data_IF_133577719659
#
_entry.id   IF_133577719659
#
_cell.length_a   1.000
_cell.length_b   1.000
_cell.length_c   1.000
_cell.angle_alpha   90.00
_cell.angle_beta   90.00
_cell.angle_gamma   90.00
#
_symmetry.space_group_name_H-M   'P 1'
#
loop_
_entity.id
_entity.type
_entity.pdbx_description
1 polymer ?
#
# COMPACT_ATOMS: atom_id res chain seq x y z
N UNK A 1 4.49 -15.54 38.62
CA UNK A 1 5.50 -15.39 37.49
C UNK A 1 4.45 -15.79 36.41
N UNK A 2 4.63 -13.98 35.69
CA UNK A 2 3.94 -13.17 34.60
C UNK A 2 4.07 -14.25 33.44
N UNK A 3 3.81 -15.36 32.76
CA UNK A 3 4.15 -15.89 32.09
C UNK A 3 3.71 -15.26 30.78
N UNK A 4 5.04 -14.33 29.72
CA UNK A 4 4.61 -13.60 28.70
C UNK A 4 3.75 -14.61 27.83
N UNK A 5 2.89 -13.79 26.98
CA UNK A 5 2.01 -15.03 26.40
C UNK A 5 2.26 -14.69 25.32
N UNK A 6 2.50 -15.69 24.36
CA UNK A 6 3.05 -15.87 22.77
C UNK A 6 2.26 -16.39 21.71
N UNK A 7 1.68 -15.52 21.22
CA UNK A 7 1.01 -16.01 19.83
C UNK A 7 2.12 -16.78 18.43
N UNK A 8 1.97 -17.62 18.23
CA UNK A 8 2.68 -18.07 16.98
C UNK A 8 3.98 -18.17 17.62
N UNK A 9 4.38 -18.29 18.58
CA UNK A 9 6.13 -18.23 18.89
C UNK A 9 6.40 -17.06 19.97
N UNK A 10 5.80 -15.65 19.06
CA UNK A 10 6.35 -14.64 19.30
C UNK A 10 5.36 -14.36 20.66
N UNK A 11 6.64 -13.28 21.46
CA UNK A 11 6.70 -12.67 22.71
C UNK A 11 5.25 -11.06 22.49
N UNK A 12 4.06 -11.40 22.76
CA UNK A 12 3.47 -10.19 22.92
C UNK A 12 3.17 -9.19 24.28
N UNK A 13 3.03 -8.12 24.42
CA UNK A 13 3.00 -7.31 25.19
C UNK A 13 1.67 -6.15 25.12
N UNK A 14 1.40 -5.81 26.13
CA UNK A 14 0.61 -4.35 26.29
C UNK A 14 -0.46 -4.44 25.45
N UNK A 15 -1.13 -5.52 25.61
CA UNK A 15 -2.72 -6.31 24.70
C UNK A 15 -3.68 -5.14 24.82
N UNK A 16 -4.07 -4.64 25.77
CA UNK A 16 -4.87 -3.75 26.07
C UNK A 16 -4.74 -2.34 25.70
N UNK A 17 -3.62 -1.70 25.44
CA UNK A 17 -3.08 -0.72 25.08
C UNK A 17 -3.74 -0.44 24.14
N UNK A 18 -4.94 1.13 24.24
CA UNK A 18 -5.65 1.30 22.88
C UNK A 18 -4.90 2.30 21.96
N UNK A 19 -4.49 1.49 20.63
CA UNK A 19 -4.13 2.15 19.48
C UNK A 19 -4.86 3.30 18.74
N UNK A 20 -6.15 2.80 19.08
CA UNK A 20 -7.07 3.93 18.36
C UNK A 20 -8.05 4.29 18.99
N UNK A 21 -7.88 5.52 19.64
CA UNK A 21 -9.22 5.79 20.57
C UNK A 21 -10.53 6.22 20.14
N UNK A 22 -10.28 6.45 19.25
CA UNK A 22 -11.91 6.82 18.56
C UNK A 22 -12.64 5.90 18.39
N UNK A 23 -11.96 4.70 17.80
CA UNK A 23 -12.63 2.90 17.50
C UNK A 23 -12.45 2.49 18.83
N UNK A 24 -11.61 3.10 19.75
CA UNK A 24 -11.59 1.61 20.77
C UNK A 24 -10.71 0.75 20.55
N UNK A 25 -9.57 0.57 18.84
CA UNK A 25 -8.92 -0.44 19.12
C UNK A 25 -7.55 -0.84 19.63
N UNK A 26 -7.67 -1.70 20.10
CA UNK A 26 -6.30 -2.25 21.25
C UNK A 26 -5.27 -2.79 20.52
N UNK A 27 -4.07 -2.86 20.73
CA UNK A 27 -3.14 -3.71 20.22
C UNK A 27 -3.12 -5.24 19.99
N UNK A 28 -4.17 -5.75 20.68
CA UNK A 28 -4.47 -6.89 20.22
C UNK A 28 -5.43 -6.85 19.37
N UNK A 29 -6.19 -6.35 19.08
CA UNK A 29 -7.37 -6.05 18.08
C UNK A 29 -6.58 -5.96 16.23
N UNK A 30 -5.07 -5.25 16.77
CA UNK A 30 -4.59 -5.18 15.53
C UNK A 30 -3.67 -5.84 15.40
N UNK A 31 -3.21 -6.73 16.25
CA UNK A 31 -2.39 -8.22 16.22
C UNK A 31 -3.86 -9.44 15.71
N UNK A 32 -4.39 -9.51 16.20
CA UNK A 32 -5.64 -10.21 15.55
C UNK A 32 -5.71 -10.20 14.45
N UNK A 33 -6.00 -9.04 13.83
CA UNK A 33 -6.22 -8.22 12.40
C UNK A 33 -5.23 -8.85 11.53
N UNK A 34 -4.22 -8.27 12.10
CA UNK A 34 -3.07 -8.76 10.70
C UNK A 34 -3.12 -9.85 10.68
N UNK A 35 -2.54 -10.84 11.98
CA UNK A 35 -3.02 -12.82 12.08
C UNK A 35 -3.99 -13.19 10.77
N UNK A 36 -5.13 -12.88 10.79
CA UNK A 36 -6.55 -12.51 10.18
C UNK A 36 -6.33 -12.62 8.28
N UNK A 37 -5.55 -11.26 8.19
CA UNK A 37 -5.42 -10.65 7.10
C UNK A 37 -4.53 -11.28 6.18
N UNK A 38 -3.22 -11.83 6.97
CA UNK A 38 -2.11 -12.45 6.73
C UNK A 38 -2.35 -13.04 5.50
N UNK A 39 -2.65 -14.16 5.19
CA UNK A 39 -3.08 -15.19 3.94
C UNK A 39 -3.20 -14.19 3.20
N UNK A 40 -4.00 -12.97 3.11
CA UNK A 40 -4.30 -12.00 1.81
C UNK A 40 -2.88 -11.39 1.87
N UNK A 41 -2.37 -11.21 2.62
CA UNK A 41 -1.19 -9.95 2.86
C UNK A 41 0.10 -10.73 2.46
N UNK A 42 0.47 -11.65 2.64
CA UNK A 42 1.91 -12.33 2.57
C UNK A 42 2.01 -12.06 0.98
N UNK A 43 1.51 -12.40 -0.01
CA UNK A 43 1.73 -12.82 -1.10
C UNK A 43 2.38 -11.62 -1.65
N UNK A 44 1.57 -10.36 -1.03
CA UNK A 44 2.30 -8.86 -1.59
C UNK A 44 3.34 -8.43 -0.66
N UNK A 45 4.09 -8.81 0.17
CA UNK A 45 4.62 -8.75 1.33
C UNK A 45 5.98 -9.44 0.94
N UNK A 46 5.98 -10.65 0.75
CA UNK A 46 7.13 -11.55 0.89
C UNK A 46 8.31 -10.89 -0.80
N UNK A 47 9.33 -11.18 0.13
CA UNK A 47 9.98 -10.99 -0.62
C UNK A 47 10.13 -9.49 -0.95
N UNK A 48 10.01 -8.43 -0.29
CA UNK A 48 9.88 -7.22 -0.55
C UNK A 48 10.39 -6.14 0.77
N UNK A 49 11.23 -5.36 0.28
CA UNK A 49 11.46 -4.49 1.90
C UNK A 49 10.28 -3.57 2.09
N UNK A 50 9.85 -3.45 3.79
CA UNK A 50 9.10 -2.83 3.78
C UNK A 50 9.75 -1.68 4.42
N UNK A 51 8.56 -0.41 4.48
CA UNK A 51 8.81 0.66 5.72
C UNK A 51 7.62 0.30 6.34
N UNK A 52 8.11 0.48 7.71
CA UNK A 52 6.84 0.51 8.85
C UNK A 52 6.55 2.02 9.55
N UNK A 53 5.34 2.54 9.66
CA UNK A 53 5.30 3.29 10.49
C UNK A 53 4.40 2.77 11.71
N UNK A 54 5.09 3.37 12.87
CA UNK A 54 4.74 3.34 14.17
C UNK A 54 4.60 3.86 14.81
N UNK A 55 3.23 3.51 15.44
CA UNK A 55 2.41 4.72 16.74
C UNK A 55 2.80 3.84 18.41
N UNK A 56 3.61 3.78 18.89
CA UNK A 56 3.47 3.43 20.28
C UNK A 56 2.54 3.61 20.93
N UNK A 57 2.16 5.18 21.26
CA UNK A 57 1.56 5.80 21.91
C UNK A 57 -0.12 6.02 21.48
N UNK A 58 0.14 5.26 20.11
CA UNK A 58 -1.77 5.13 19.47
C UNK A 58 -1.50 6.66 18.19
N UNK A 59 -2.71 6.59 17.33
CA UNK A 59 -2.83 7.71 16.40
C UNK A 59 -3.19 8.76 16.73
N UNK A 60 -3.16 9.18 17.95
CA UNK A 60 -3.70 10.37 17.94
C UNK A 60 -2.26 11.06 18.94
N UNK A 61 -1.13 10.81 18.61
CA UNK A 61 -0.15 11.08 19.07
C UNK A 61 1.07 10.59 18.10
N UNK A 62 1.95 11.70 17.91
CA UNK A 62 3.13 11.33 16.28
C UNK A 62 3.43 9.94 16.80
N UNK A 63 3.85 9.44 15.09
CA UNK A 63 4.03 8.33 14.75
C UNK A 63 5.29 8.49 14.28
N UNK A 64 6.40 7.73 13.74
CA UNK A 64 7.24 7.53 13.27
C UNK A 64 7.59 6.53 11.93
N UNK A 65 8.21 6.75 10.81
CA UNK A 65 8.62 6.34 9.78
C UNK A 65 9.87 5.16 10.37
N UNK A 66 10.12 3.55 9.97
CA UNK A 66 11.30 2.99 10.71
C UNK A 66 11.10 2.50 9.29
N UNK A 67 12.45 2.58 8.45
CA UNK A 67 13.40 1.57 7.47
C UNK A 67 13.86 0.79 8.01
N UNK A 68 14.69 1.10 9.21
CA UNK A 68 15.82 0.26 9.44
C UNK A 68 15.24 -0.87 10.65
N UNK A 69 15.89 -1.96 10.24
CA UNK A 69 15.00 -2.81 11.09
C UNK A 69 15.35 -2.58 12.86
N UNK A 70 14.39 -2.13 14.24
CA UNK A 70 14.63 -1.42 15.06
C UNK A 70 16.19 -2.67 16.07
N UNK A 71 16.38 -2.43 16.81
CA UNK A 71 17.55 -2.72 17.84
C UNK A 71 16.67 -4.26 18.60
N UNK A 72 17.21 -5.59 18.54
CA UNK A 72 16.73 -6.52 19.07
C UNK A 72 15.46 -7.01 18.09
N UNK A 73 15.37 -6.60 16.81
CA UNK A 73 14.79 -7.90 15.89
C UNK A 73 15.14 -9.32 16.15
N UNK A 74 14.23 -10.20 16.37
CA UNK A 74 14.11 -11.68 16.35
C UNK A 74 14.88 -12.02 15.24
N UNK A 75 15.56 -13.46 15.76
CA UNK A 75 16.73 -13.48 14.18
C UNK A 75 15.45 -14.48 13.10
N UNK A 76 14.50 -15.00 13.39
CA UNK A 76 13.33 -14.86 12.57
C UNK A 76 12.79 -14.38 11.72
N UNK A 77 13.37 -12.78 12.18
CA UNK A 77 12.82 -12.04 10.76
C UNK A 77 13.82 -11.47 9.83
N UNK A 78 13.26 -12.27 8.32
CA UNK A 78 14.33 -11.69 7.77
C UNK A 78 15.05 -10.49 7.33
N UNK A 79 15.78 -10.15 7.16
CA UNK A 79 16.08 -8.69 6.60
C UNK A 79 17.10 -8.85 5.27
N UNK A 80 16.47 -7.71 4.52
CA UNK A 80 17.38 -7.23 3.30
C UNK A 80 18.42 -5.90 3.33
N UNK A 81 19.65 -6.10 2.97
CA UNK A 81 20.50 -4.82 3.40
C UNK A 81 20.61 -4.34 2.12
N UNK A 82 20.29 -3.03 2.17
CA UNK A 82 20.83 -2.24 1.09
C UNK A 82 21.34 -0.63 1.32
N UNK A 83 22.54 -0.67 0.67
CA UNK A 83 23.08 0.72 0.76
C UNK A 83 22.68 2.00 0.09
N UNK A 84 22.11 2.44 1.35
CA UNK A 84 21.26 3.82 0.73
C UNK A 84 22.15 5.05 0.78
N UNK A 85 22.12 5.37 -0.43
CA UNK A 85 22.88 6.78 -1.39
C UNK A 85 22.59 8.26 -0.81
N UNK A 86 21.30 8.32 -0.28
CA UNK A 86 20.77 9.10 0.41
C UNK A 86 21.13 9.26 1.93
N UNK A 87 21.05 8.29 2.74
CA UNK A 87 21.61 8.24 4.05
C UNK A 87 22.75 7.46 4.15
N UNK A 88 23.91 7.60 3.49
CA UNK A 88 25.29 7.05 3.17
C UNK A 88 25.35 6.71 4.06
N UNK A 89 24.46 4.90 4.23
CA UNK A 89 24.47 3.95 5.10
C UNK A 89 23.90 2.61 4.96
N UNK A 90 24.47 1.37 4.96
CA UNK A 90 23.50 0.33 4.94
C UNK A 90 22.17 0.42 6.23
N UNK A 91 20.95 0.05 5.57
CA UNK A 91 19.81 0.00 6.15
C UNK A 91 19.48 -1.59 5.76
N UNK A 92 18.91 -2.24 6.69
CA UNK A 92 18.50 -3.31 7.22
C UNK A 92 17.08 -3.17 7.32
N UNK A 93 16.42 -3.46 5.78
CA UNK A 93 15.30 -3.55 5.61
C UNK A 93 14.56 -4.85 6.42
N UNK A 94 13.27 -4.60 6.85
CA UNK A 94 12.77 -6.33 7.20
C UNK A 94 11.50 -6.43 5.86
N UNK A 95 12.09 -7.75 5.95
CA UNK A 95 10.88 -8.30 4.58
C UNK A 95 9.84 -9.67 5.63
N UNK A 96 8.92 -9.44 5.14
CA UNK A 96 7.55 -9.83 5.81
C UNK A 96 7.25 -11.25 5.06
N UNK A 97 7.86 -12.22 5.36
CA UNK A 97 7.61 -13.73 4.64
C UNK A 97 6.44 -14.37 5.19
N UNK A 98 6.26 -14.17 6.69
CA UNK A 98 5.16 -15.22 7.51
C UNK A 98 4.44 -13.95 8.65
N UNK A 99 3.70 -14.80 9.03
CA UNK A 99 2.81 -14.58 9.97
C UNK A 99 3.40 -14.28 11.32
N UNK A 100 4.25 -14.36 11.70
CA UNK A 100 5.12 -14.23 13.23
C UNK A 100 5.72 -12.99 12.81
N UNK A 101 6.12 -12.50 11.77
CA UNK A 101 6.73 -11.38 11.24
C UNK A 101 5.87 -10.15 11.53
N UNK A 102 4.50 -10.34 10.42
CA UNK A 102 3.58 -9.45 10.90
C UNK A 102 2.76 -9.25 12.60
N UNK A 103 2.94 -10.31 13.22
CA UNK A 103 2.93 -10.43 14.84
C UNK A 103 3.82 -9.51 15.05
N UNK A 104 5.00 -9.64 15.24
CA UNK A 104 6.13 -9.44 15.72
C UNK A 104 6.10 -7.55 15.26
N UNK A 105 5.55 -7.02 13.88
CA UNK A 105 5.45 -5.90 13.60
C UNK A 105 4.00 -4.99 14.48
N UNK A 106 3.21 -5.79 13.96
CA UNK A 106 2.13 -5.38 14.91
C UNK A 106 2.03 -5.09 16.52
N UNK A 107 3.16 -5.83 17.67
CA UNK A 107 3.79 -5.74 18.67
C UNK A 107 4.00 -4.56 18.50
N UNK A 108 5.11 -4.30 17.91
CA UNK A 108 6.24 -3.16 17.78
C UNK A 108 4.87 -1.76 17.77
N UNK A 109 3.95 -1.93 17.48
CA UNK A 109 2.73 -0.81 17.24
C UNK A 109 2.84 -0.10 15.90
N UNK A 110 3.21 -1.24 14.92
CA UNK A 110 3.42 -0.51 12.87
C UNK A 110 2.10 -0.65 12.88
N UNK A 111 1.42 0.14 12.78
CA UNK A 111 0.50 0.26 12.63
C UNK A 111 0.32 0.24 10.67
N UNK A 112 1.00 1.06 10.06
CA UNK A 112 1.28 1.31 8.25
C UNK A 112 2.45 0.57 7.82
N UNK A 113 2.21 -0.34 6.89
CA UNK A 113 2.76 -1.26 6.23
C UNK A 113 3.09 -0.55 4.68
N UNK A 114 4.43 -0.16 4.41
CA UNK A 114 4.86 0.31 3.33
C UNK A 114 5.65 -0.88 2.28
N UNK A 115 4.84 -1.51 0.87
CA UNK A 115 5.90 -2.38 0.62
C UNK A 115 6.40 -1.41 -0.79
N UNK A 116 7.64 -1.66 -1.09
CA UNK A 116 8.29 -1.28 -2.50
C UNK A 116 7.47 -2.13 -3.64
N UNK A 117 7.69 -1.72 -4.34
CA UNK A 117 7.36 -2.25 -6.11
C UNK A 117 8.17 -2.90 -6.18
N UNK A 118 8.82 -3.52 -6.48
CA UNK A 118 9.94 -4.04 -6.76
C UNK A 118 10.17 -5.20 -5.39
N UNK A 119 10.49 -6.57 -5.89
CA UNK A 119 11.49 -7.47 -5.36
C UNK A 119 12.39 -7.70 -4.67
N UNK A 120 13.37 -8.45 -3.51
CA UNK A 120 14.75 -7.86 -3.18
C UNK A 120 15.93 -8.70 -4.19
N UNK A 121 15.35 -9.86 -5.62
CA UNK A 121 16.13 -10.37 -6.00
C UNK A 121 16.68 -9.31 -6.89
N UNK A 122 15.37 -8.63 -8.12
CA UNK A 122 15.77 -7.94 -8.29
C UNK A 122 14.91 -6.16 -7.74
N UNK A 123 15.75 -5.15 -7.50
CA UNK A 123 15.15 -4.36 -7.07
C UNK A 123 15.07 -2.93 -7.80
N UNK A 124 15.15 -3.41 -8.95
CA UNK A 124 14.85 -2.41 -10.49
C UNK A 124 14.04 -2.92 -11.72
N UNK A 125 13.54 -3.94 -11.41
CA UNK A 125 12.43 -4.35 -11.98
C UNK A 125 11.14 -4.46 -11.30
N UNK A 126 10.11 -3.59 -11.18
CA UNK A 126 8.81 -4.12 -10.22
C UNK A 126 8.10 -5.15 -10.61
N UNK A 127 7.68 -5.89 -9.99
CA UNK A 127 6.50 -6.85 -10.59
C UNK A 127 4.94 -5.83 -10.26
N UNK A 128 4.91 -4.72 -9.72
CA UNK A 128 4.11 -4.13 -9.75
C UNK A 128 3.85 -2.71 -9.98
N UNK A 129 3.45 -2.29 -10.95
CA UNK A 129 3.20 -0.75 -11.56
C UNK A 129 1.98 0.07 -10.55
N UNK A 130 2.14 1.60 -10.36
CA UNK A 130 1.14 1.90 -9.54
C UNK A 130 0.76 3.33 -10.33
N UNK A 131 -0.71 3.69 -10.50
CA UNK A 131 -1.03 4.88 -10.12
C UNK A 131 -1.86 4.90 -9.13
N UNK A 132 -1.20 6.21 -8.65
CA UNK A 132 -1.38 6.89 -7.29
C UNK A 132 -2.21 8.00 -7.45
N UNK A 133 -3.75 7.81 -6.94
CA UNK A 133 -4.65 8.75 -7.22
C UNK A 133 -4.90 9.55 -6.22
N UNK A 134 -4.29 11.07 -5.97
CA UNK A 134 -4.11 11.67 -4.87
C UNK A 134 -5.00 13.15 -5.61
N UNK A 135 -6.84 12.83 -4.50
CA UNK A 135 -7.19 14.02 -4.69
C UNK A 135 -6.63 15.23 -3.97
N UNK A 136 -7.08 16.77 -4.52
CA UNK A 136 -6.49 17.77 -3.67
C UNK A 136 -7.58 18.59 -3.58
N UNK A 137 -7.91 19.19 -2.35
CA UNK A 137 -9.26 20.14 -1.79
C UNK A 137 -9.78 21.13 -2.89
N UNK A 138 -10.79 21.18 -3.57
CA UNK A 138 -12.01 20.57 -2.95
C UNK A 138 -12.49 19.24 -3.37
N UNK A 139 -11.24 18.94 -4.49
CA UNK A 139 -11.92 17.38 -4.53
C UNK A 139 -11.53 16.33 -3.63
N UNK A 140 -12.28 15.54 -3.19
CA UNK A 140 -11.98 14.46 -2.54
C UNK A 140 -12.20 13.20 -3.16
N UNK A 141 -12.54 12.04 -2.22
CA UNK A 141 -12.19 10.47 -2.39
C UNK A 141 -13.56 10.39 -3.94
N UNK A 142 -14.41 11.24 -4.10
CA UNK A 142 -15.49 11.23 -4.91
C UNK A 142 -15.03 11.24 -6.47
N UNK A 143 -14.07 12.37 -6.49
CA UNK A 143 -13.10 12.51 -7.79
C UNK A 143 -12.44 11.77 -7.89
N UNK A 144 -11.69 11.26 -7.06
CA UNK A 144 -10.64 9.84 -7.11
C UNK A 144 -11.13 8.58 -7.76
N UNK A 145 -12.75 8.34 -7.13
CA UNK A 145 -13.13 6.95 -7.79
C UNK A 145 -13.98 7.17 -9.18
N UNK A 146 -14.25 8.50 -9.57
CA UNK A 146 -14.29 8.81 -11.14
C UNK A 146 -13.06 8.49 -12.12
N UNK A 147 -11.63 8.95 -11.48
CA UNK A 147 -10.59 9.69 -11.90
C UNK A 147 -9.98 7.73 -12.24
N UNK A 148 -10.50 6.99 -11.09
CA UNK A 148 -9.68 5.62 -11.20
C UNK A 148 -10.65 4.73 -12.05
N UNK A 149 -12.41 5.00 -12.32
CA UNK A 149 -13.26 4.36 -13.38
C UNK A 149 -12.51 5.05 -14.74
N UNK A 150 -12.19 5.94 -15.01
CA UNK A 150 -12.35 6.35 -16.44
C UNK A 150 -10.60 5.68 -16.69
N UNK A 151 -9.54 5.53 -15.51
CA UNK A 151 -8.33 5.32 -15.90
C UNK A 151 -8.99 3.45 -16.28
N UNK A 152 -9.95 2.64 -15.72
CA UNK A 152 -9.89 1.32 -15.33
C UNK A 152 -10.35 1.21 -17.13
N UNK A 153 -11.34 1.94 -17.32
CA UNK A 153 -11.31 1.83 -18.79
C UNK A 153 -10.82 2.19 -19.92
N UNK A 154 -9.62 3.04 -19.94
CA UNK A 154 -8.51 3.21 -20.20
C UNK A 154 -7.68 2.28 -20.69
N UNK A 155 -7.30 1.28 -19.49
CA UNK A 155 -6.32 0.13 -19.44
C UNK A 155 -7.18 -1.09 -19.97
N UNK A 156 -8.20 -0.79 -19.66
CA UNK A 156 -8.77 -1.93 -20.53
C UNK A 156 -9.29 -1.77 -22.09
N UNK A 157 -9.37 -0.68 -22.71
CA UNK A 157 -9.01 -0.68 -23.91
C UNK A 157 -7.81 -0.58 -24.59
N UNK A 158 -6.59 -0.73 -23.38
CA UNK A 158 -5.28 -1.17 -23.92
C UNK A 158 -5.24 -2.63 -23.73
N UNK A 159 -6.11 -3.43 -23.59
CA UNK A 159 -5.92 -4.71 -22.78
C UNK A 159 -5.36 -5.10 -21.63
N UNK A 160 -5.03 -4.20 -20.88
CA UNK A 160 -4.31 -4.19 -19.44
C UNK A 160 -5.35 -4.72 -18.47
N UNK A 161 -5.00 -6.15 -17.51
CA UNK A 161 -5.72 -6.25 -16.60
C UNK A 161 -5.27 -5.30 -15.29
N UNK A 162 -6.10 -4.80 -14.40
CA UNK A 162 -5.81 -4.16 -13.43
C UNK A 162 -6.67 -4.10 -12.30
N UNK A 163 -5.85 -3.52 -10.96
CA UNK A 163 -6.75 -3.64 -9.92
C UNK A 163 -6.74 -2.61 -9.15
N UNK A 164 -8.16 -2.59 -8.23
CA UNK A 164 -7.89 -1.24 -7.35
C UNK A 164 -8.23 -1.40 -6.24
N UNK A 165 -7.49 -0.44 -5.15
CA UNK A 165 -7.43 -0.68 -3.94
C UNK A 165 -7.74 1.16 -3.03
N UNK A 166 -8.92 0.78 -2.56
CA UNK A 166 -8.13 2.43 -1.37
C UNK A 166 -7.35 2.31 -0.67
N UNK A 167 -6.34 3.76 -0.63
CA UNK A 167 -5.52 4.24 0.36
C UNK A 167 -6.03 4.16 1.13
N UNK A 168 -6.80 3.68 2.01
CA UNK A 168 -7.45 3.88 3.55
C UNK A 168 -7.50 5.61 4.00
N UNK A 169 -7.02 6.67 3.08
CA UNK A 169 -7.47 7.67 3.35
C UNK A 169 -7.61 8.82 2.23
N UNK A 170 -7.27 9.99 1.57
CA UNK A 170 -7.91 10.53 0.49
C UNK A 170 -7.92 10.19 -0.76
N UNK A 171 -7.26 8.63 -0.82
CA UNK A 171 -6.47 9.00 -2.28
C UNK A 171 -7.32 7.61 -2.93
N UNK A 172 -7.03 6.97 -4.33
CA UNK A 172 -7.05 5.53 -4.15
C UNK A 172 -6.22 5.12 -5.15
N UNK A 173 -5.78 3.67 -5.18
CA UNK A 173 -4.74 3.14 -5.99
C UNK A 173 -5.28 2.42 -7.06
N UNK A 174 -4.62 2.32 -8.46
CA UNK A 174 -5.19 1.77 -9.31
C UNK A 174 -3.03 0.62 -9.68
N UNK A 175 -3.42 -0.83 -9.57
CA UNK A 175 -2.13 -1.12 -9.81
C UNK A 175 -2.30 -2.39 -10.72
N UNK A 176 -1.46 -2.57 -11.68
CA UNK A 176 -0.59 -3.75 -12.69
C UNK A 176 -0.14 -4.88 -12.00
N UNK A 177 -0.47 -5.75 -12.43
CA UNK A 177 0.44 -6.42 -11.89
C UNK A 177 1.46 -6.60 -13.21
N UNK A 178 2.86 -6.52 -12.87
CA UNK A 178 4.01 -6.56 -14.20
C UNK A 178 4.71 -7.79 -14.16
N UNK A 179 5.19 -8.91 -15.54
CA UNK A 179 6.46 -9.33 -15.91
C UNK A 179 7.35 -8.19 -15.20
N UNK A 180 8.19 -9.14 -14.57
CA UNK A 180 9.96 -8.48 -14.10
C UNK A 180 10.45 -8.07 -15.56
N UNK A 181 10.42 -7.65 -16.25
CA UNK A 181 11.16 -7.21 -17.26
C UNK A 181 11.34 -5.46 -17.70
N UNK A 182 10.48 -4.67 -17.39
CA UNK A 182 10.60 -3.69 -17.26
C UNK A 182 11.26 -2.92 -16.14
N UNK A 183 12.22 -1.71 -16.65
CA UNK A 183 12.77 -1.00 -15.33
C UNK A 183 12.10 0.03 -14.97
N UNK A 184 12.21 0.69 -13.77
CA UNK A 184 11.39 1.86 -13.39
C UNK A 184 11.11 2.83 -14.05
N UNK A 185 11.82 3.41 -14.94
CA UNK A 185 12.08 4.29 -15.73
C UNK A 185 10.63 4.09 -16.83
N UNK A 186 10.97 2.96 -16.99
CA UNK A 186 9.74 2.13 -18.57
C UNK A 186 8.23 2.62 -17.96
N UNK A 187 8.42 1.75 -16.96
CA UNK A 187 6.48 2.32 -16.06
C UNK A 187 6.49 3.68 -15.50
N UNK A 188 7.19 4.18 -15.09
CA UNK A 188 6.99 5.70 -14.65
C UNK A 188 6.67 6.16 -15.69
N UNK A 189 7.32 6.11 -17.22
CA UNK A 189 6.87 7.31 -18.24
C UNK A 189 5.73 6.25 -18.99
N UNK A 190 4.84 5.13 -18.52
CA UNK A 190 3.65 4.69 -19.31
C UNK A 190 2.91 5.42 -18.23
N UNK A 191 3.24 5.65 -17.12
CA UNK A 191 1.89 6.33 -15.52
C UNK A 191 1.49 7.64 -15.94
N UNK A 192 3.04 8.07 -16.52
CA UNK A 192 2.84 9.31 -16.66
C UNK A 192 2.03 9.45 -18.13
N UNK A 193 2.43 9.11 -19.11
CA UNK A 193 1.93 9.18 -20.88
C UNK A 193 0.11 8.92 -20.45
N UNK A 194 -0.30 7.93 -19.85
CA UNK A 194 -1.61 7.37 -19.06
C UNK A 194 -1.97 8.14 -18.04
N UNK A 195 -1.56 9.05 -17.42
CA UNK A 195 -1.92 10.51 -17.15
C UNK A 195 -2.32 11.60 -17.78
N UNK A 196 -1.70 11.76 -18.49
CA UNK A 196 -1.41 12.85 -19.64
C UNK A 196 -2.77 12.39 -20.52
N UNK A 197 -2.86 11.13 -21.35
CA UNK A 197 -3.94 11.10 -21.66
C UNK A 197 -5.53 11.21 -20.97
N UNK A 198 -5.71 10.72 -19.79
CA UNK A 198 -6.67 10.81 -18.49
C UNK A 198 -7.04 11.98 -18.32
N UNK A 199 -5.94 12.74 -18.08
CA UNK A 199 -6.39 14.66 -17.95
C UNK A 199 -7.13 15.27 -19.22
N UNK A 200 -7.01 14.70 -20.60
CA UNK A 200 -7.24 14.82 -22.06
C UNK A 200 -8.62 14.57 -22.01
N UNK A 201 -8.98 13.28 -21.44
CA UNK A 201 -10.33 13.16 -21.30
C UNK A 201 -10.91 12.92 -20.21
N UNK A 202 -11.11 13.67 -19.16
CA UNK A 202 -11.59 13.85 -17.70
C UNK A 202 -11.05 15.37 -17.09
N UNK A 203 -12.12 16.16 -17.51
CA UNK A 203 -11.60 17.50 -16.29
C UNK A 203 -11.67 17.59 -14.90
N UNK A 204 -10.72 18.00 -14.29
CA UNK A 204 -10.30 17.79 -13.37
C UNK A 204 -9.03 16.77 -13.30
N UNK A 205 -8.51 15.85 -13.69
CA UNK A 205 -7.39 15.18 -14.06
C UNK A 205 -5.83 15.80 -14.22
N UNK A 206 -4.94 15.77 -13.07
CA UNK A 206 -3.53 16.34 -13.77
C UNK A 206 -3.06 15.35 -13.49
N UNK A 207 -1.91 15.69 -14.32
CA UNK A 207 -0.06 14.61 -14.46
C UNK A 207 1.00 15.35 -14.59
N UNK A 208 0.81 16.33 -14.98
CA UNK A 208 2.48 17.06 -15.33
C UNK A 208 2.78 17.98 -14.51
N UNK A 209 4.52 17.69 -14.40
CA UNK A 209 5.54 18.10 -13.21
C UNK A 209 4.83 20.07 -13.00
N UNK A 210 4.60 20.81 -13.72
CA UNK A 210 4.35 22.09 -13.50
C UNK A 210 3.38 22.55 -12.62
N UNK A 211 2.92 22.40 -11.67
CA UNK A 211 2.61 22.87 -10.44
C UNK A 211 1.31 22.17 -9.44
N UNK A 212 1.78 20.95 -9.15
CA UNK A 212 1.38 19.50 -8.45
C UNK A 212 0.44 20.06 -7.61
N UNK A 213 -0.67 20.33 -6.90
CA UNK A 213 -1.48 20.05 -5.97
C UNK A 213 -2.79 21.97 -6.73
N UNK A 214 -2.83 21.68 -8.02
CA UNK A 214 -4.20 22.01 -8.24
C UNK A 214 -5.38 21.94 -7.87
N UNK A 215 -6.03 23.12 -7.01
CA UNK A 215 -7.05 22.43 -6.01
C UNK A 215 -8.10 22.46 -6.96
N UNK A 216 -9.32 21.28 -6.57
CA UNK A 216 -10.24 20.67 -6.95
C UNK A 216 -9.91 19.73 -8.66
N UNK A 217 -8.51 19.12 -7.98
CA UNK A 217 -7.66 18.22 -9.31
C UNK A 217 -7.55 16.89 -8.53
N UNK A 218 -7.49 15.52 -9.54
CA UNK A 218 -6.98 14.51 -8.75
C UNK A 218 -5.49 14.29 -9.28
N UNK A 219 -4.21 14.17 -8.73
CA UNK A 219 -3.44 14.27 -9.00
C UNK A 219 -3.00 12.67 -9.73
N UNK A 220 -2.18 12.07 -10.85
CA UNK A 220 -1.96 10.70 -10.74
C UNK A 220 -0.41 10.72 -10.50
N UNK A 221 0.09 10.72 -9.25
CA UNK A 221 1.29 10.51 -8.77
C UNK A 221 2.15 9.70 -9.90
N UNK A 222 2.71 9.71 -10.44
CA UNK A 222 3.55 8.64 -11.18
C UNK A 222 5.02 8.87 -11.06
N UNK A 223 4.86 9.52 -9.90
CA UNK A 223 6.62 9.45 -9.51
C UNK A 223 7.37 8.51 -8.65
N UNK A 224 5.60 7.81 -7.60
CA UNK A 224 5.82 6.83 -6.57
C UNK A 224 6.25 5.43 -7.56
N UNK A 225 6.51 5.52 -9.08
CA UNK A 225 7.35 4.73 -9.72
C UNK A 225 8.79 4.62 -9.96
N UNK A 226 8.81 4.40 -8.71
CA UNK A 226 10.71 4.51 -8.56
C UNK A 226 10.97 3.11 -7.57
N UNK A 227 12.54 2.86 -7.77
CA UNK A 227 12.64 2.21 -6.71
C UNK A 227 13.17 2.33 -5.28
N UNK A 228 13.07 1.54 -4.64
CA UNK A 228 12.67 2.42 -3.15
C UNK A 228 11.73 3.09 -2.68
N UNK A 229 10.93 3.91 -3.61
CA UNK A 229 9.91 3.93 -3.31
C UNK A 229 8.53 3.51 -2.26
N UNK A 230 8.07 3.74 -1.63
CA UNK A 230 6.95 2.60 -0.71
C UNK A 230 5.52 3.11 -1.50
N UNK A 231 4.49 2.06 -1.33
CA UNK A 231 2.91 2.16 -1.61
C UNK A 231 2.29 1.85 -0.49
N UNK A 232 1.16 2.33 0.97
CA UNK A 232 0.87 1.66 1.43
C UNK A 232 -0.05 0.30 1.03
N UNK A 233 0.80 -1.12 1.35
CA UNK A 233 0.24 -2.40 1.22
C UNK A 233 -1.02 -2.40 1.28
N UNK A 234 -1.44 -3.67 0.41
CA UNK A 234 -2.19 -4.29 0.50
C UNK A 234 -3.30 -4.85 1.66
N UNK A 235 -4.09 -4.65 2.11
CA UNK A 235 -4.83 -4.59 3.79
C UNK A 235 -3.97 -4.30 5.13
N UNK A 236 -2.74 -3.49 4.63
CA UNK A 236 -2.25 -2.53 5.68
C UNK A 236 -3.48 -1.68 6.58
N UNK A 237 -2.96 -1.43 7.35
CA UNK A 237 -3.98 -0.50 8.26
C UNK A 237 -3.52 1.23 7.92
N UNK A 238 -4.26 1.83 8.02
CA UNK A 238 -3.86 3.51 8.13
C UNK A 238 -4.07 3.88 9.72
N UNK A 239 -3.18 5.08 9.89
CA UNK A 239 -3.37 5.58 11.10
C UNK A 239 -4.68 6.77 10.99
N UNK A 240 -5.30 6.05 10.93
CA UNK A 240 -6.96 7.07 10.95
C UNK A 240 -7.42 7.05 12.06
N UNK A 241 -8.62 8.17 12.31
CA UNK A 241 -9.27 7.53 13.61
C UNK A 241 -10.11 6.20 13.57
N UNK A 242 -10.85 6.04 12.85
CA UNK A 242 -11.25 4.58 12.32
C UNK A 242 -10.71 3.78 12.20
N UNK A 243 -9.22 3.47 12.34
CA UNK A 243 -8.78 2.52 11.83
C UNK A 243 -9.01 2.15 10.49
N UNK A 244 -9.09 2.56 9.53
CA UNK A 244 -8.95 2.35 7.81
C UNK A 244 -8.09 1.79 7.72
N UNK A 245 -8.55 0.79 6.58
CA UNK A 245 -7.69 -0.45 5.89
C UNK A 245 -7.23 0.26 4.08
N UNK A 246 -6.28 0.33 3.81
CA UNK A 246 -5.75 0.27 2.13
C UNK A 246 -6.64 -1.01 2.09
N UNK A 247 -7.66 -0.72 1.26
CA UNK A 247 -8.66 -2.03 0.91
C UNK A 247 -8.55 -2.21 -0.39
N UNK A 248 -8.28 -3.92 -0.78
CA UNK A 248 -8.12 -3.85 -1.82
C UNK A 248 -9.84 -4.53 -2.32
N UNK A 249 -10.39 -4.25 -3.55
CA UNK A 249 -11.80 -4.00 -4.09
C UNK A 249 -11.76 -4.58 -5.09
N UNK A 250 -13.38 -5.32 -5.38
CA UNK A 250 -13.55 -5.66 -7.16
C UNK A 250 -13.45 -4.75 -8.08
N UNK A 251 -13.55 -4.07 -8.89
CA UNK A 251 -13.92 -2.97 -9.89
C UNK A 251 -15.42 -2.77 -9.73
N UNK A 252 -16.51 -3.11 -9.46
CA UNK A 252 -17.58 -3.29 -9.44
C UNK A 252 -18.01 -2.67 -8.28
N UNK A 253 -17.32 -3.22 -6.94
CA UNK A 253 -17.34 -2.20 -5.56
C UNK A 253 -16.92 -0.55 -5.76
N UNK A 254 -16.30 -0.27 -6.74
CA UNK A 254 -15.81 1.57 -6.61
C UNK A 254 -16.76 2.15 -7.63
N UNK A 255 -17.74 2.30 -6.52
CA UNK A 255 -19.30 3.45 -6.74
C UNK A 255 -19.46 4.69 -6.04
N UNK A 256 -20.16 5.80 -6.65
CA UNK A 256 -20.23 6.72 -6.47
C UNK A 256 -21.10 6.58 -4.31
N UNK A 257 -20.18 7.14 -4.09
CA UNK A 257 -20.60 7.42 -2.22
C UNK A 257 -20.17 6.21 -1.75
N UNK A 258 -19.13 5.28 -1.91
CA UNK A 258 -17.96 4.79 -1.30
C UNK A 258 -17.33 5.49 -0.65
N UNK A 259 -16.97 5.10 0.61
CA UNK A 259 -15.45 5.84 1.42
C UNK A 259 -14.86 5.05 1.83
N UNK A 260 -13.19 5.54 2.08
CA UNK A 260 -12.21 4.99 2.92
C UNK A 260 -12.66 3.97 4.19
N UNK A 261 -13.63 5.16 5.46
CA UNK A 261 -14.43 4.66 6.50
C UNK A 261 -15.03 3.33 6.36
N UNK A 262 -15.79 2.75 4.85
CA UNK A 262 -16.39 1.58 4.64
C UNK A 262 -15.58 0.33 5.28
N UNK A 263 -14.13 0.50 5.04
CA UNK A 263 -13.00 -0.43 5.40
C UNK A 263 -12.51 -0.06 6.73
N UNK A 264 -12.57 -0.44 8.07
CA UNK A 264 -12.31 -0.35 8.70
C UNK A 264 -11.26 -1.58 8.89
N UNK A 265 -10.30 -1.72 10.02
CA UNK A 265 -10.38 -3.02 11.00
C UNK A 265 -11.52 -4.20 10.98
N UNK A 266 -12.40 -3.74 11.49
CA UNK A 266 -13.54 -4.30 12.02
C UNK A 266 -14.46 -4.80 10.94
N UNK A 267 -14.57 -3.87 9.33
CA UNK A 267 -14.99 -4.65 8.27
C UNK A 267 -14.48 -5.31 7.58
N UNK A 268 -12.99 -5.08 7.51
CA UNK A 268 -12.37 -5.15 6.45
C UNK A 268 -11.86 -6.97 6.71
N UNK A 269 -12.15 -7.51 7.94
CA UNK A 269 -11.89 -8.98 8.33
C UNK A 269 -13.37 -9.50 8.43
N UNK A 270 -14.56 -9.26 8.41
CA UNK A 270 -15.62 -9.46 7.56
C UNK A 270 -15.91 -10.15 6.27
N UNK A 271 -15.61 -9.33 5.35
CA UNK A 271 -15.01 -9.57 4.15
C UNK A 271 -14.81 -11.11 3.73
N UNK A 272 -16.20 -11.76 2.77
CA UNK A 272 -15.81 -12.64 2.10
C UNK A 272 -14.54 -12.97 1.16
N UNK A 273 -14.27 -14.02 0.88
CA UNK A 273 -13.68 -13.77 -0.56
C UNK A 273 -12.13 -12.99 -1.18
N UNK A 274 -11.58 -12.51 -2.05
CA UNK A 274 -10.57 -11.77 -2.17
C UNK A 274 -10.62 -11.04 -3.59
N UNK A 275 -10.95 -10.36 -3.88
CA UNK A 275 -11.09 -9.23 -4.82
C UNK A 275 -9.39 -9.07 -5.83
N UNK A 276 -8.48 -9.67 -5.16
CA UNK A 276 -6.93 -9.30 -5.50
C UNK A 276 -6.15 -11.00 -5.87
N UNK A 277 -7.43 -11.96 -5.48
CA UNK A 277 -6.68 -13.43 -5.19
C UNK A 277 -6.32 -13.65 -6.80
N UNK A 278 -5.30 -14.13 -7.20
CA UNK A 278 -4.45 -14.39 -8.14
C UNK A 278 -3.80 -13.09 -8.79
N UNK A 279 -3.71 -12.31 -7.83
CA UNK A 279 -3.01 -11.10 -8.50
C UNK A 279 -1.70 -11.49 -9.54
N UNK A 280 -0.79 -11.73 -8.90
CA UNK A 280 0.54 -11.91 -9.38
C UNK A 280 0.36 -13.58 -11.01
N UNK A 281 -0.98 -13.99 -11.01
CA UNK A 281 -0.96 -14.92 -12.24
C UNK A 281 -1.47 -14.32 -13.23
N UNK A 282 -1.86 -13.04 -13.39
CA UNK A 282 -2.48 -11.92 -14.59
C UNK A 282 -0.96 -11.09 -14.74
N UNK A 283 -0.26 -11.24 -14.37
CA UNK A 283 1.47 -10.32 -14.63
C UNK A 283 0.84 -9.61 -16.54
N UNK A 284 1.30 -9.00 -16.66
CA UNK A 284 0.74 -8.10 -17.66
C UNK A 284 2.21 -7.51 -18.24
N UNK A 285 2.10 -7.67 -19.55
CA UNK A 285 3.21 -6.90 -20.73
C UNK A 285 3.26 -5.73 -21.01
N UNK A 286 3.18 -4.53 -20.75
CA UNK A 286 2.96 -3.21 -21.33
C UNK A 286 2.75 -3.07 -22.87
N UNK A 287 1.75 -2.45 -23.80
CA UNK A 287 1.69 -2.30 -24.83
C UNK A 287 2.90 -1.42 -25.62
N UNK A 288 3.28 -1.86 -26.53
CA UNK A 288 4.14 -1.12 -27.38
C UNK A 288 3.56 0.05 -27.82
N UNK A 289 4.26 1.37 -27.33
CA UNK A 289 4.01 2.39 -27.55
C UNK A 289 4.74 2.58 -29.21
N UNK A 290 4.25 2.53 -30.00
CA UNK A 290 4.66 2.88 -31.53
C UNK A 290 4.79 4.43 -31.43
N UNK A 291 5.72 4.95 -31.21
CA UNK A 291 6.35 6.64 -31.64
C UNK A 291 5.89 6.84 -33.14
N UNK A 292 4.89 6.39 -34.10
CA UNK A 292 4.61 7.47 -35.59
C UNK A 292 3.87 8.87 -34.93
#
# INVERSE_FOLDING_TARGET
MDTDLKVGGVTVTNLDRVLYPSSGVSKRDVIEYYIRAAPRMLPFFSGRPLVMQRFPEGVGQAGFYEKNAPAGTPGFVTLHRHYSRSAEREIRYVVCDRVETLIWMANLAALELNIVLARTDDPERPDIMLFDLDPEPPAGFTEAVETAQGLGEVLGELGLSSFVKTSGRKGLHVVIPLERVYRFEETRSFVHALGILLSRRLPGVVSELSGTHVAGTVFVDYLQNAAWKTMIGPYSLRATAEATVSMPLAWEELREGLVPEDFTIHTAISRTGDPWKGFFDRAERLPKVNHD
#
